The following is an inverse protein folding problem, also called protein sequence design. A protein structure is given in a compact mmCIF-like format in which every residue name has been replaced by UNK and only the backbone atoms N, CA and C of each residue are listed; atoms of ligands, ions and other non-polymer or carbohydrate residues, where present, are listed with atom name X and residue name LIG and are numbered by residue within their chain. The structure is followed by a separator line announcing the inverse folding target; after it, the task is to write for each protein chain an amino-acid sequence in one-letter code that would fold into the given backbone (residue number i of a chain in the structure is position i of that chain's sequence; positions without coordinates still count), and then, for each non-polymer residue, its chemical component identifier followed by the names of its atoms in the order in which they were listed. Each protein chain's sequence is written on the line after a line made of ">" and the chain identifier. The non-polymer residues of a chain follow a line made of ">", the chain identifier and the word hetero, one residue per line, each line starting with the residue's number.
data_IF_918619065828
#
_entry.id   IF_918619065828
#
_cell.length_a   1.000
_cell.length_b   1.000
_cell.length_c   1.000
_cell.angle_alpha   90.00
_cell.angle_beta   90.00
_cell.angle_gamma   90.00
#
_symmetry.space_group_name_H-M   'P 1'
#
loop_
_entity.id
_entity.type
_entity.pdbx_description
1 polymer ?
#
# COMPACT_ATOMS: atom_id res chain seq x y z
N UNK A 1 -13.13 -7.53 -5.56
CA UNK A 1 -12.17 -6.30 -4.33
C UNK A 1 -11.22 -5.28 -5.39
N UNK A 2 -10.00 -5.69 -6.01
CA UNK A 2 -9.01 -4.86 -6.59
C UNK A 2 -9.77 -3.84 -7.82
N UNK A 3 -11.15 -4.34 -8.26
CA UNK A 3 -11.47 -3.68 -8.98
C UNK A 3 -12.05 -2.35 -8.57
N UNK A 4 -12.73 -2.67 -7.48
CA UNK A 4 -13.83 -1.42 -6.95
C UNK A 4 -12.43 -0.85 -6.29
N UNK A 5 -11.43 -1.00 -6.00
CA UNK A 5 -10.07 0.16 -5.36
C UNK A 5 -9.84 1.05 -6.31
N UNK A 6 -9.55 0.00 -7.37
CA UNK A 6 -8.80 1.08 -8.64
C UNK A 6 -10.08 2.21 -8.89
N UNK A 7 -11.61 1.63 -9.55
CA UNK A 7 -13.12 2.46 -9.59
C UNK A 7 -12.52 3.67 -8.42
N UNK A 8 -12.39 3.53 -7.43
CA UNK A 8 -12.31 4.48 -6.26
C UNK A 8 -11.10 5.57 -6.48
N UNK A 9 -10.04 5.20 -7.32
CA UNK A 9 -8.68 6.05 -7.38
C UNK A 9 -7.61 6.01 -6.28
N UNK A 10 -7.97 5.08 -5.31
CA UNK A 10 -7.21 5.72 -4.01
C UNK A 10 -5.61 5.87 -4.08
N UNK A 11 -5.37 4.69 -5.19
CA UNK A 11 -3.55 4.61 -5.54
C UNK A 11 -3.45 6.40 -5.55
N UNK A 12 -4.30 6.62 -6.84
CA UNK A 12 -4.08 8.57 -7.42
C UNK A 12 -3.85 9.12 -6.62
N UNK A 13 -4.85 9.21 -5.67
CA UNK A 13 -5.08 10.07 -4.55
C UNK A 13 -4.32 10.73 -3.39
N UNK A 14 -3.42 8.77 -2.99
CA UNK A 14 -2.80 8.74 -2.13
C UNK A 14 -1.19 9.27 -2.50
N UNK A 15 -0.97 9.04 -4.08
CA UNK A 15 0.08 9.62 -4.61
C UNK A 15 0.04 10.96 -4.72
N UNK A 16 -0.78 11.89 -4.81
CA UNK A 16 -0.66 12.69 -4.88
C UNK A 16 -1.10 13.39 -3.28
N UNK A 17 -1.11 13.44 -2.42
CA UNK A 17 -1.15 13.60 -1.39
C UNK A 17 0.03 13.60 -0.65
N UNK A 18 1.01 12.33 -0.84
CA UNK A 18 2.91 12.11 -0.91
C UNK A 18 3.46 12.23 -1.58
N UNK A 19 2.77 12.37 -2.87
CA UNK A 19 4.38 12.53 -3.63
C UNK A 19 4.51 11.70 -4.33
N UNK A 20 5.50 11.55 -5.12
CA UNK A 20 6.11 10.30 -5.92
C UNK A 20 7.26 10.46 -6.00
N UNK A 21 8.32 9.89 -5.80
CA UNK A 21 9.92 9.64 -6.30
C UNK A 21 10.05 8.76 -7.30
N UNK A 22 10.71 9.10 -8.22
CA UNK A 22 11.24 8.41 -9.25
C UNK A 22 12.25 7.69 -9.16
N UNK A 23 12.57 7.39 -8.08
CA UNK A 23 13.36 6.19 -7.12
C UNK A 23 12.87 5.01 -6.51
N UNK A 24 11.11 5.46 -6.58
CA UNK A 24 10.14 4.59 -5.30
C UNK A 24 10.14 3.39 -6.55
N UNK A 25 10.35 2.22 -6.27
CA UNK A 25 9.95 1.24 -6.89
C UNK A 25 8.79 0.60 -6.50
N UNK A 26 8.04 0.95 -5.45
CA UNK A 26 6.65 0.92 -4.62
C UNK A 26 5.83 2.27 -4.82
N UNK A 27 4.80 3.13 -5.13
CA UNK A 27 4.38 3.95 -4.69
C UNK A 27 3.60 3.74 -3.05
N UNK A 28 2.87 4.71 -2.84
CA UNK A 28 2.82 5.27 -0.84
C UNK A 28 1.05 4.43 -1.53
N UNK A 29 0.30 4.90 -2.59
CA UNK A 29 -0.84 4.72 -3.27
C UNK A 29 -0.67 3.08 -3.45
N UNK A 30 0.07 2.35 -3.86
CA UNK A 30 0.02 0.72 -4.40
C UNK A 30 0.11 0.03 -2.42
N UNK A 31 1.36 0.94 -1.92
CA UNK A 31 0.93 0.26 -0.47
C UNK A 31 -0.40 0.27 0.80
N UNK A 32 -0.99 1.46 0.02
CA UNK A 32 -2.56 1.55 0.68
C UNK A 32 -3.43 0.96 0.13
N UNK A 33 -3.45 0.57 -1.22
CA UNK A 33 -3.82 -0.30 -1.99
C UNK A 33 -4.00 -1.89 -1.72
N UNK A 34 -2.52 -2.11 -1.30
CA UNK A 34 -2.26 -3.62 -0.99
C UNK A 34 -3.08 -3.71 0.67
N UNK A 35 -3.07 -2.49 1.49
CA UNK A 35 -3.48 -2.56 2.68
C UNK A 35 -5.07 -2.54 2.77
N UNK A 36 -5.56 -2.44 1.73
CA UNK A 36 -7.28 -2.26 1.47
C UNK A 36 -7.85 -3.81 1.03
N UNK A 37 -7.06 -4.32 0.30
CA UNK A 37 -6.77 -5.34 -0.69
C UNK A 37 -6.64 -6.93 0.62
N UNK A 38 -5.72 -6.33 1.55
CA UNK A 38 -5.60 -7.20 3.00
C UNK A 38 -6.25 -6.97 3.78
N UNK A 39 -7.60 -6.15 3.60
CA UNK A 39 -8.72 -6.04 4.16
C UNK A 39 -8.88 -5.81 5.71
N UNK A 40 -7.21 -4.51 5.88
CA UNK A 40 -7.36 -3.65 7.56
C UNK A 40 -6.90 -5.38 8.46
N UNK A 41 -6.66 -6.71 8.10
CA UNK A 41 -6.53 -8.12 8.51
C UNK A 41 -5.08 -7.84 9.76
N UNK A 42 -4.63 -7.05 9.84
CA UNK A 42 -3.85 -7.25 10.99
C UNK A 42 -3.33 -5.76 11.75
N UNK A 43 -4.58 -5.26 11.71
CA UNK A 43 -4.44 -3.92 12.99
C UNK A 43 -3.50 -4.41 14.08
N UNK A 44 -3.96 -5.24 14.83
CA UNK A 44 -3.41 -6.11 15.72
C UNK A 44 -1.54 -6.95 15.36
N UNK A 45 -1.37 -7.16 13.37
CA UNK A 45 -0.66 -8.06 14.18
C UNK A 45 1.21 -7.50 13.72
N UNK A 46 1.73 -8.03 13.39
CA UNK A 46 3.66 -7.48 13.56
C UNK A 46 3.51 -7.03 11.80
N UNK A 47 3.79 -6.02 11.04
CA UNK A 47 3.91 -5.60 9.85
C UNK A 47 4.83 -6.64 8.41
N UNK A 48 5.66 -7.40 8.96
CA UNK A 48 6.14 -8.33 8.49
C UNK A 48 5.15 -9.37 7.89
N UNK A 49 4.06 -9.79 8.46
CA UNK A 49 3.11 -10.87 7.59
C UNK A 49 2.38 -10.21 6.93
N UNK A 50 2.71 -8.38 6.18
CA UNK A 50 1.44 -8.29 5.57
C UNK A 50 2.54 -8.68 3.90
N UNK A 51 3.73 -8.68 3.65
CA UNK A 51 4.12 -9.04 2.24
C UNK A 51 3.57 -10.89 2.35
N UNK A 52 3.39 -11.10 3.26
CA UNK A 52 2.84 -12.85 3.41
C UNK A 52 1.31 -13.16 2.74
N UNK A 53 1.08 -12.23 2.97
CA UNK A 53 -0.62 -12.04 2.72
C UNK A 53 -0.42 -12.58 1.28
N UNK A 54 0.49 -11.26 0.43
CA UNK A 54 0.59 -12.04 -1.05
C UNK A 54 1.61 -12.92 -1.63
N UNK A 55 2.26 -13.32 -0.75
CA UNK A 55 2.75 -14.66 -1.14
C UNK A 55 1.73 -15.71 -1.96
N UNK A 56 2.48 -16.59 -2.89
CA UNK A 56 1.20 -17.14 -4.09
C UNK A 56 0.32 -16.56 -4.98
N UNK A 57 0.07 -15.36 -4.32
CA UNK A 57 -0.91 -14.26 -5.19
C UNK A 57 -0.50 -13.84 -6.35
N UNK A 58 -1.42 -13.08 -7.47
CA UNK A 58 -1.18 -12.76 -8.78
C UNK A 58 -0.89 -11.54 -7.94
N UNK A 59 0.32 -10.84 -7.50
CA UNK A 59 0.33 -9.52 -7.48
C UNK A 59 0.26 -8.36 -8.31
N UNK A 60 0.90 -8.84 -9.56
CA UNK A 60 1.37 -7.84 -10.48
C UNK A 60 -0.23 -7.54 -10.87
N UNK A 61 -1.17 -8.70 -11.19
CA UNK A 61 -2.67 -8.15 -11.74
C UNK A 61 -2.92 -7.71 -10.11
N UNK A 62 -3.07 -7.88 -9.25
CA UNK A 62 -3.65 -7.24 -7.80
C UNK A 62 -2.94 -5.97 -7.80
N UNK A 63 -1.51 -5.32 -8.13
CA UNK A 63 -0.92 -4.03 -7.55
C UNK A 63 -0.74 -3.42 -8.45
N UNK A 64 0.03 -4.26 -9.59
CA UNK A 64 0.43 -3.19 -11.11
C UNK A 64 1.38 -4.09 -11.74
N UNK A 65 1.98 -3.74 -12.69
CA UNK A 65 3.26 -4.48 -13.38
C UNK A 65 4.23 -4.23 -12.39
N UNK A 66 4.88 -5.82 -12.32
CA UNK A 66 6.53 -5.87 -11.86
C UNK A 66 6.38 -5.49 -10.27
N UNK A 67 4.92 -5.29 -9.72
CA UNK A 67 5.30 -5.39 -8.06
C UNK A 67 5.21 -7.17 -7.94
N UNK A 68 5.91 -7.15 -7.00
CA UNK A 68 6.34 -8.29 -6.36
C UNK A 68 5.89 -8.20 -4.85
N UNK A 69 5.45 -9.63 -3.82
CA UNK A 69 5.33 -9.52 -2.98
C UNK A 69 6.52 -9.32 -1.98
N UNK A 70 7.46 -9.71 -2.16
CA UNK A 70 9.14 -9.19 -1.33
C UNK A 70 9.07 -7.65 -1.12
N UNK A 71 8.30 -6.64 -2.16
CA UNK A 71 8.82 -5.71 -2.22
C UNK A 71 7.49 -4.74 -1.18
N UNK A 72 6.13 -5.44 -0.81
CA UNK A 72 5.28 -5.42 -0.08
C UNK A 72 6.04 -5.60 1.35
N UNK A 73 6.60 -5.14 1.81
CA UNK A 73 7.86 -5.08 3.24
C UNK A 73 7.78 -4.12 4.23
N UNK A 74 7.95 -4.73 5.73
CA UNK A 74 7.98 -3.85 6.73
C UNK A 74 8.34 -2.15 6.88
N UNK A 75 9.32 -2.71 5.98
CA UNK A 75 10.45 -1.13 5.93
C UNK A 75 9.48 -0.03 5.22
N UNK A 76 9.10 -0.77 3.97
CA UNK A 76 8.56 0.29 2.54
C UNK A 76 6.87 0.66 3.49
N UNK A 77 6.52 -0.15 3.96
CA UNK A 77 4.89 -0.41 4.81
C UNK A 77 4.90 0.99 6.17
N UNK A 78 5.86 0.47 6.59
CA UNK A 78 6.51 1.52 7.79
C UNK A 78 6.48 3.31 7.33
N UNK A 79 7.17 3.29 5.97
CA UNK A 79 7.44 4.03 5.71
C UNK A 79 6.25 5.27 5.34
N UNK A 80 5.43 4.75 4.68
CA UNK A 80 4.20 4.84 4.43
C UNK A 80 3.25 5.55 4.44
N UNK A 81 3.45 4.70 6.05
CA UNK A 81 2.41 4.49 7.72
C UNK A 81 3.00 6.04 8.01
N UNK A 82 4.41 6.53 7.90
CA UNK A 82 5.19 7.86 8.93
C UNK A 82 4.56 9.17 7.98
N UNK A 83 4.85 8.87 6.51
CA UNK A 83 4.32 9.70 5.94
C UNK A 83 2.92 9.86 5.34
N UNK A 84 1.90 9.15 5.88
CA UNK A 84 0.38 9.43 5.88
C UNK A 84 0.20 9.79 7.10
N UNK A 85 1.24 9.65 8.23
CA UNK A 85 0.98 10.36 8.95
C UNK A 85 1.34 11.94 9.65
N UNK A 86 2.54 12.19 8.93
CA UNK A 86 2.96 13.32 8.53
C UNK A 86 1.95 14.74 7.64
N UNK A 87 1.40 13.69 6.62
CA UNK A 87 0.51 14.12 5.83
C UNK A 87 -0.70 14.79 6.27
N UNK A 88 -1.00 14.51 8.04
CA UNK A 88 -2.02 14.91 8.63
C UNK A 88 -3.00 14.16 8.26
N UNK A 89 -3.55 13.13 7.74
CA UNK A 89 -4.56 11.90 7.72
C UNK A 89 -4.87 11.38 9.32
N UNK A 90 -4.51 11.79 10.22
CA UNK A 90 -4.48 11.27 11.50
C UNK A 90 -5.20 12.70 12.27
N UNK A 91 -5.28 13.86 11.79
CA UNK A 91 -5.90 14.64 12.15
C UNK A 91 -7.51 15.01 11.15
N UNK A 92 -8.03 14.12 10.44
CA UNK A 92 -8.95 14.20 9.44
C UNK A 92 -9.84 13.45 9.94
N UNK A 93 -9.57 11.89 10.95
CA UNK A 93 -10.57 11.31 10.79
C UNK A 93 -11.12 11.38 12.98
#
# INVERSE_FOLDING_TARGET
>A
MAGIIDEMGIEKEINTIIGRSSREKVSAGIIVKAMLLNGLGFVSAPLYMFGKFFEGKATEHLLGEGITAEQINDDRIGQVLDDLHEAGLSETF
#
